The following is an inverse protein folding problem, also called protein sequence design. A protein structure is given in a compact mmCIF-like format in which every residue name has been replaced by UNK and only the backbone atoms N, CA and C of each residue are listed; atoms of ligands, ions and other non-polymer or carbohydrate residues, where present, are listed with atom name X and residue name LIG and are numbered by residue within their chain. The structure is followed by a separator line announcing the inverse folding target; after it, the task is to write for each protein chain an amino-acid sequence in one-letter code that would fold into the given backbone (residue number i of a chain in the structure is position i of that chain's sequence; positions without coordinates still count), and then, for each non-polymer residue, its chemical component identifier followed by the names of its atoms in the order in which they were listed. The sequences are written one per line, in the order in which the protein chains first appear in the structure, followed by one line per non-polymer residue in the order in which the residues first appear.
data_IF_769794256503
#
_entry.id   IF_769794256503
#
_cell.length_a   1.000
_cell.length_b   1.000
_cell.length_c   1.000
_cell.angle_alpha   90.00
_cell.angle_beta   90.00
_cell.angle_gamma   90.00
#
_symmetry.space_group_name_H-M   'P 1'
#
loop_
_entity.id
_entity.type
_entity.pdbx_description
1 polymer ?
#
# COMPACT_ATOMS: atom_id res chain seq x y z
N UNK A 1 -9.83 20.86 23.18
CA UNK A 1 -10.68 21.71 23.12
C UNK A 1 -11.67 20.81 21.70
N UNK A 2 -12.56 19.93 21.83
CA UNK A 2 -12.98 18.79 20.54
C UNK A 2 -14.46 19.72 20.26
N UNK A 3 -14.03 20.06 19.13
CA UNK A 3 -15.52 20.46 18.42
C UNK A 3 -16.71 19.73 18.01
N UNK A 4 -17.39 18.76 18.69
CA UNK A 4 -18.33 18.58 18.56
C UNK A 4 -19.34 19.68 17.76
N UNK A 5 -19.45 19.84 16.74
CA UNK A 5 -20.47 20.70 16.01
C UNK A 5 -21.23 19.99 16.15
N UNK A 6 -22.56 20.29 16.82
CA UNK A 6 -24.08 20.22 16.96
C UNK A 6 -24.35 20.20 15.42
N UNK A 7 -24.68 19.20 15.10
CA UNK A 7 -25.89 19.28 13.59
C UNK A 7 -27.00 17.87 14.10
N UNK A 8 -27.69 19.01 15.16
CA UNK A 8 -29.32 18.28 15.26
C UNK A 8 -30.02 19.30 14.33
N UNK A 9 -30.15 18.08 13.82
CA UNK A 9 -31.01 17.95 12.18
C UNK A 9 -31.22 16.38 11.73
N UNK A 10 -32.35 16.48 11.10
CA UNK A 10 -32.89 14.92 10.65
C UNK A 10 -31.87 14.94 9.19
N UNK A 11 -31.74 15.86 8.59
CA UNK A 11 -30.19 16.18 7.59
C UNK A 11 -29.11 15.50 7.75
N UNK A 12 -28.57 16.14 9.13
CA UNK A 12 -27.20 15.81 9.46
C UNK A 12 -27.22 14.25 9.77
N UNK A 13 -28.18 13.63 10.32
CA UNK A 13 -27.95 12.08 10.68
C UNK A 13 -28.00 11.42 9.62
N UNK A 14 -29.07 11.68 8.55
CA UNK A 14 -29.35 11.03 7.19
C UNK A 14 -28.11 10.88 6.07
N UNK A 15 -27.33 12.14 6.27
CA UNK A 15 -25.93 12.17 5.31
C UNK A 15 -25.09 11.10 6.04
N UNK A 16 -24.76 11.54 7.15
CA UNK A 16 -23.92 10.08 8.00
C UNK A 16 -24.29 8.81 8.15
N UNK A 17 -25.48 8.21 8.06
CA UNK A 17 -26.03 7.26 7.65
C UNK A 17 -25.62 6.69 6.25
N UNK A 18 -26.28 7.80 5.26
CA UNK A 18 -25.47 7.49 3.72
C UNK A 18 -23.89 7.02 3.69
N UNK A 19 -23.52 8.10 4.39
CA UNK A 19 -22.08 7.61 3.89
C UNK A 19 -21.34 6.46 5.17
N UNK A 20 -21.69 5.93 5.82
CA UNK A 20 -21.88 4.51 6.18
C UNK A 20 -21.85 3.53 5.84
N UNK A 21 -23.39 3.53 4.91
CA UNK A 21 -23.67 2.52 3.51
C UNK A 21 -23.16 2.33 3.11
N UNK A 22 -22.68 3.71 2.32
CA UNK A 22 -21.29 3.52 1.17
C UNK A 22 -20.29 2.95 1.91
N UNK A 23 -19.49 3.39 2.88
CA UNK A 23 -18.47 2.75 3.58
C UNK A 23 -18.23 1.37 3.69
N UNK A 24 -19.01 1.18 4.18
CA UNK A 24 -19.47 -0.65 4.50
C UNK A 24 -19.81 -1.43 3.94
N UNK A 25 -20.47 -0.82 2.47
CA UNK A 25 -21.16 -1.71 1.77
C UNK A 25 -22.36 -2.38 1.38
N UNK A 26 -23.32 -1.75 2.57
CA UNK A 26 -24.35 -2.79 2.79
C UNK A 26 -25.32 -2.82 1.75
N UNK A 27 -25.85 -4.03 1.80
CA UNK A 27 -27.08 -4.57 0.57
C UNK A 27 -27.97 -3.33 0.73
N UNK A 28 -29.21 -3.04 -0.15
CA UNK A 28 -30.17 -2.19 0.01
C UNK A 28 -31.32 -2.63 1.20
N UNK A 29 -31.67 -3.60 1.59
CA UNK A 29 -32.38 -4.12 2.83
C UNK A 29 -31.38 -3.66 4.14
N UNK A 30 -30.38 -4.48 3.97
CA UNK A 30 -29.36 -3.70 5.62
C UNK A 30 -29.38 -2.35 5.60
N UNK A 31 -29.38 -1.56 4.49
CA UNK A 31 -29.35 -0.02 4.11
C UNK A 31 -30.45 0.58 4.67
N UNK A 32 -31.63 0.13 4.49
CA UNK A 32 -32.96 0.15 4.59
C UNK A 32 -33.49 -0.03 6.51
N UNK A 33 -33.24 -0.96 6.61
CA UNK A 33 -33.02 -1.22 7.78
C UNK A 33 -32.40 -0.45 8.99
N UNK A 34 -31.24 -0.61 8.60
CA UNK A 34 -30.18 1.03 9.07
C UNK A 34 -31.38 2.25 9.24
N UNK A 35 -31.78 2.82 8.16
CA UNK A 35 -32.48 4.10 8.46
C UNK A 35 -33.63 4.22 9.22
N UNK A 36 -34.36 2.63 8.91
CA UNK A 36 -35.51 2.65 9.56
C UNK A 36 -35.36 2.77 11.37
N UNK A 37 -34.19 1.93 11.69
CA UNK A 37 -33.81 2.31 13.33
C UNK A 37 -33.90 3.81 13.88
N UNK A 38 -32.97 4.28 12.95
CA UNK A 38 -33.01 5.86 13.19
C UNK A 38 -34.25 6.46 13.12
N UNK A 39 -35.81 5.88 12.76
CA UNK A 39 -36.93 6.61 12.19
C UNK A 39 -36.96 7.63 10.53
N UNK A 40 -35.75 7.27 10.57
CA UNK A 40 -35.96 7.62 8.90
C UNK A 40 -36.11 6.79 7.60
N UNK A 41 -36.62 7.25 6.38
CA UNK A 41 -36.99 7.04 5.23
C UNK A 41 -35.92 6.05 4.64
N UNK A 42 -35.91 4.70 3.75
CA UNK A 42 -35.56 4.01 2.99
C UNK A 42 -34.33 4.75 2.59
N UNK A 43 -33.03 4.58 2.00
CA UNK A 43 -32.31 5.57 0.90
C UNK A 43 -32.78 5.52 -0.17
N UNK A 44 -32.85 6.43 -0.77
CA UNK A 44 -33.36 6.55 -2.43
C UNK A 44 -32.12 6.31 -3.67
N UNK A 45 -32.22 5.68 -4.60
CA UNK A 45 -31.15 5.40 -5.08
C UNK A 45 -30.32 6.67 -5.70
N UNK A 46 -31.29 7.66 -6.10
CA UNK A 46 -30.29 9.23 -6.28
C UNK A 46 -29.92 9.40 -5.21
N UNK A 47 -29.75 9.40 -3.95
CA UNK A 47 -29.44 10.35 -2.65
C UNK A 47 -27.81 9.36 -2.29
N UNK A 48 -28.25 7.90 -2.28
CA UNK A 48 -27.11 7.10 -2.81
C UNK A 48 -25.60 7.40 -3.76
N UNK A 49 -26.62 7.49 -5.05
CA UNK A 49 -25.70 8.52 -6.24
C UNK A 49 -24.77 9.61 -5.89
N UNK A 50 -25.50 10.63 -5.56
CA UNK A 50 -25.47 12.00 -5.19
C UNK A 50 -23.89 11.60 -4.14
N UNK A 51 -24.45 11.03 -2.76
CA UNK A 51 -23.42 10.39 -1.80
C UNK A 51 -22.16 9.80 -2.45
N UNK A 52 -22.13 9.37 -3.32
CA UNK A 52 -21.34 8.94 -3.96
C UNK A 52 -20.31 9.48 -4.78
N UNK A 53 -21.32 10.75 -5.88
CA UNK A 53 -20.46 11.91 -6.23
C UNK A 53 -19.44 12.47 -5.25
N UNK A 54 -20.30 13.39 -4.25
CA UNK A 54 -19.67 13.88 -3.24
C UNK A 54 -18.15 13.37 -2.40
N UNK A 55 -18.60 11.49 -2.18
CA UNK A 55 -17.39 11.07 -1.98
C UNK A 55 -16.19 11.22 -2.61
N UNK A 56 -16.89 11.18 -3.89
CA UNK A 56 -15.63 11.02 -5.17
C UNK A 56 -14.62 12.18 -4.94
N UNK A 57 -15.77 13.90 -5.19
CA UNK A 57 -14.93 14.94 -5.17
C UNK A 57 -14.51 15.58 -4.13
N UNK A 58 -14.98 14.67 -2.70
CA UNK A 58 -13.92 14.82 -1.68
C UNK A 58 -12.77 14.56 -1.47
N UNK A 59 -12.41 13.47 -2.33
CA UNK A 59 -11.32 12.18 -2.32
C UNK A 59 -10.18 12.99 -3.62
N UNK A 60 -10.81 13.39 -4.70
CA UNK A 60 -10.05 14.48 -5.62
C UNK A 60 -9.70 15.59 -4.85
N UNK A 61 -10.14 16.54 -4.41
CA UNK A 61 -9.84 17.68 -4.11
C UNK A 61 -8.61 17.30 -2.76
N UNK A 62 -8.90 16.70 -1.98
CA UNK A 62 -7.96 15.80 -1.10
C UNK A 62 -6.72 15.04 -1.72
N UNK A 63 -6.30 14.90 -2.91
CA UNK A 63 -5.50 14.19 -3.56
C UNK A 63 -4.62 15.30 -4.45
N UNK A 64 -5.61 16.35 -4.64
CA UNK A 64 -5.34 17.51 -5.29
C UNK A 64 -4.63 18.43 -4.61
N UNK A 65 -4.57 18.93 -3.22
CA UNK A 65 -4.23 19.17 -2.10
C UNK A 65 -3.09 18.49 -1.78
N UNK A 66 -2.96 17.06 -1.80
CA UNK A 66 -1.62 16.51 -1.41
C UNK A 66 -0.45 16.38 -2.43
N UNK A 67 -1.11 16.73 -3.53
CA UNK A 67 0.08 16.82 -4.60
C UNK A 67 0.62 18.28 -4.55
N UNK A 68 -0.20 19.19 -4.35
CA UNK A 68 0.31 20.83 -4.40
C UNK A 68 1.00 20.69 -3.38
N UNK A 69 1.10 20.57 -2.00
CA UNK A 69 1.75 20.05 -0.76
C UNK A 69 2.83 19.65 -0.91
N UNK A 70 2.72 18.35 -1.41
CA UNK A 70 3.99 17.78 -2.12
C UNK A 70 5.14 18.66 -3.06
N UNK A 71 4.51 18.91 -3.97
CA UNK A 71 4.84 19.61 -5.57
C UNK A 71 5.98 20.92 -4.19
N UNK A 72 5.11 21.41 -3.47
CA UNK A 72 6.06 22.76 -2.50
C UNK A 72 7.15 21.99 -1.89
N UNK A 73 7.23 21.02 -1.19
CA UNK A 73 8.04 20.26 -0.37
C UNK A 73 9.39 20.06 -1.60
N UNK A 74 8.93 19.42 -2.40
CA UNK A 74 9.79 19.63 -3.84
C UNK A 74 11.19 20.39 -4.11
N UNK A 75 10.24 21.66 -3.97
CA UNK A 75 11.23 23.12 -4.41
C UNK A 75 12.08 23.05 -3.47
N UNK A 76 11.88 23.00 -1.93
CA UNK A 76 12.53 23.07 -0.98
C UNK A 76 13.74 22.72 -0.94
N UNK A 77 13.82 21.21 -1.79
CA UNK A 77 14.80 20.04 -1.55
C UNK A 77 16.05 19.60 -3.12
N UNK A 78 15.90 20.82 -3.47
CA UNK A 78 16.27 20.75 -5.17
C UNK A 78 17.72 19.98 -5.31
N UNK A 79 18.72 19.47 -4.32
CA UNK A 79 19.73 18.91 -4.45
C UNK A 79 19.80 17.41 -4.16
N UNK A 80 19.10 16.34 -3.82
CA UNK A 80 19.06 14.99 -3.13
C UNK A 80 18.96 13.88 -3.58
N UNK A 81 17.56 13.91 -4.23
CA UNK A 81 17.40 12.29 -5.14
C UNK A 81 15.81 12.35 -5.66
N UNK A 82 16.02 11.38 -7.00
CA UNK A 82 15.21 11.62 -7.62
C UNK A 82 13.80 11.22 -7.24
N UNK A 83 12.84 11.70 -7.02
CA UNK A 83 11.46 11.83 -6.29
C UNK A 83 9.72 11.51 -7.63
N UNK A 84 9.25 10.66 -6.91
CA UNK A 84 8.05 10.35 -7.76
C UNK A 84 6.81 10.01 -7.08
N UNK A 85 5.52 10.57 -7.76
CA UNK A 85 4.21 10.38 -6.79
C UNK A 85 3.71 8.91 -7.22
N UNK A 86 3.30 8.29 -6.04
CA UNK A 86 2.68 6.73 -5.80
C UNK A 86 1.46 7.26 -4.50
N UNK A 87 0.47 6.84 -4.64
CA UNK A 87 -0.74 7.00 -3.70
C UNK A 87 -0.73 8.35 -3.08
N UNK A 88 -0.65 9.12 -4.41
CA UNK A 88 -1.01 10.55 -3.59
C UNK A 88 0.42 10.90 -2.60
N UNK A 89 1.19 9.96 -2.60
CA UNK A 89 2.17 10.88 -1.71
C UNK A 89 4.03 11.03 -2.51
N UNK A 90 4.65 11.78 -2.16
CA UNK A 90 5.99 12.02 -2.92
C UNK A 90 6.82 10.89 -1.83
N UNK A 91 6.92 10.01 -2.75
CA UNK A 91 8.27 9.06 -2.77
C UNK A 91 9.71 8.84 -3.66
N UNK A 92 11.11 9.02 -2.57
CA UNK A 92 11.92 8.56 -3.19
C UNK A 92 12.24 7.58 -3.63
N UNK A 93 13.00 7.92 -5.33
CA UNK A 93 13.39 6.38 -6.01
C UNK A 93 15.14 6.65 -6.40
N UNK A 94 15.47 5.14 -6.56
CA UNK A 94 16.32 5.61 -6.96
C UNK A 94 16.89 6.15 -8.12
N UNK A 95 18.06 6.55 -8.38
CA UNK A 95 18.44 7.29 -9.81
C UNK A 95 18.68 6.03 -10.61
N UNK A 96 17.92 6.48 -11.98
CA UNK A 96 17.99 5.41 -13.14
C UNK A 96 16.69 4.69 -13.62
N UNK A 97 15.81 4.75 -11.99
CA UNK A 97 14.77 3.62 -12.20
C UNK A 97 12.94 4.51 -11.95
N UNK A 98 12.34 4.23 -13.07
CA UNK A 98 11.17 4.50 -12.74
C UNK A 98 10.03 4.17 -11.58
N UNK A 99 10.54 2.97 -10.96
CA UNK A 99 10.05 2.42 -9.66
C UNK A 99 10.66 2.36 -8.96
N UNK A 100 9.44 2.70 -7.32
CA UNK A 100 9.88 2.32 -5.83
C UNK A 100 10.61 0.85 -5.67
N UNK A 101 11.97 1.06 -5.70
CA UNK A 101 12.31 -0.68 -5.10
C UNK A 101 11.59 -0.83 -3.35
N UNK A 102 11.14 -1.72 -3.19
CA UNK A 102 10.71 -1.94 -1.91
C UNK A 102 11.83 -2.72 -1.15
N UNK A 103 12.39 -2.31 -0.09
CA UNK A 103 13.60 -3.48 0.60
C UNK A 103 13.29 -4.75 0.49
N UNK A 104 13.52 -5.54 0.03
CA UNK A 104 13.38 -7.25 0.13
C UNK A 104 13.28 -7.49 1.55
N UNK A 105 12.68 -8.83 2.07
CA UNK A 105 12.89 -9.34 3.37
C UNK A 105 14.46 -9.70 3.48
N UNK A 106 14.54 -8.74 4.79
CA UNK A 106 15.97 -8.79 5.36
C UNK A 106 16.36 -10.42 5.72
N UNK A 107 18.01 -10.32 6.05
CA UNK A 107 18.46 -11.85 5.74
C UNK A 107 17.79 -12.56 7.04
N UNK A 108 17.44 -11.81 8.23
CA UNK A 108 16.91 -12.37 9.49
C UNK A 108 15.21 -13.01 9.15
N UNK A 109 14.43 -12.31 8.37
CA UNK A 109 13.51 -12.71 7.59
C UNK A 109 13.35 -13.81 6.90
N UNK A 110 14.31 -13.66 6.33
CA UNK A 110 14.68 -15.12 5.01
C UNK A 110 14.94 -16.19 5.93
N UNK A 111 15.76 -16.21 6.78
CA UNK A 111 15.58 -17.43 8.10
C UNK A 111 14.59 -17.60 8.80
N UNK A 112 13.55 -16.53 9.15
CA UNK A 112 12.60 -17.46 9.43
C UNK A 112 11.72 -18.22 9.18
N UNK A 113 11.38 -17.47 7.60
CA UNK A 113 10.56 -18.13 6.51
C UNK A 113 10.77 -19.18 6.34
N UNK A 114 12.48 -19.79 5.98
CA UNK A 114 12.79 -20.39 5.20
C UNK A 114 13.16 -22.04 5.89
N UNK A 115 12.85 -22.65 5.65
CA UNK A 115 13.21 -24.11 5.77
C UNK A 115 14.09 -24.97 4.73
N UNK A 116 14.82 -26.16 5.64
CA UNK A 116 15.44 -26.85 4.20
C UNK A 116 14.93 -27.97 4.65
N UNK A 117 14.38 -28.93 3.36
CA UNK A 117 13.51 -30.11 3.62
C UNK A 117 14.85 -31.24 3.24
N UNK A 118 15.36 -32.37 3.30
CA UNK A 118 16.04 -32.79 3.30
C UNK A 118 15.10 -33.92 2.20
N UNK A 119 15.33 -34.40 0.97
CA UNK A 119 14.20 -34.91 0.63
C UNK A 119 15.32 -36.59 0.93
N UNK A 120 14.51 -37.35 1.27
CA UNK A 120 15.40 -39.10 1.92
C UNK A 120 14.68 -39.69 0.00
N UNK A 121 15.90 -40.21 -0.65
CA UNK A 121 16.05 -40.92 -1.53
C UNK A 121 16.48 -40.06 -3.16
N UNK A 122 16.59 -38.76 -2.96
CA UNK A 122 17.27 -38.35 -4.35
C UNK A 122 19.08 -38.94 -4.46
N UNK A 123 19.28 -39.03 -5.42
CA UNK A 123 20.42 -39.78 -5.43
C UNK A 123 21.35 -38.28 -5.39
N UNK A 124 21.05 -37.10 -4.85
CA UNK A 124 21.78 -36.06 -5.26
C UNK A 124 22.97 -35.45 -4.01
N UNK A 125 24.33 -35.95 -4.66
CA UNK A 125 25.17 -35.79 -3.73
C UNK A 125 25.46 -35.27 -2.33
N UNK A 126 25.76 -35.72 -0.91
CA UNK A 126 25.65 -35.43 -0.07
C UNK A 126 26.23 -33.74 0.22
N UNK A 127 25.61 -33.13 1.19
CA UNK A 127 25.82 -31.77 1.26
C UNK A 127 27.20 -31.72 1.87
N UNK A 128 28.28 -30.79 0.98
CA UNK A 128 29.79 -30.66 1.42
C UNK A 128 29.85 -30.10 2.65
N UNK A 129 30.51 -30.59 3.45
CA UNK A 129 30.86 -29.54 4.79
C UNK A 129 31.81 -28.91 4.45
N UNK A 130 31.37 -27.30 4.80
CA UNK A 130 32.30 -26.20 4.23
C UNK A 130 33.84 -26.21 4.55
N UNK A 131 34.09 -27.30 5.83
CA UNK A 131 35.79 -27.43 6.06
C UNK A 131 36.42 -28.66 5.24
N UNK A 132 35.96 -29.09 4.23
CA UNK A 132 36.16 -29.50 3.37
C UNK A 132 36.30 -29.02 2.24
N UNK A 133 36.99 -27.89 1.77
CA UNK A 133 37.73 -27.61 0.70
C UNK A 133 39.24 -28.02 0.52
N UNK A 134 39.14 -29.20 -0.08
CA UNK A 134 40.21 -29.83 -0.65
C UNK A 134 40.94 -28.61 -1.82
N UNK A 135 42.24 -28.42 -1.54
CA UNK A 135 42.79 -27.38 -1.89
C UNK A 135 43.12 -28.15 -3.42
N UNK A 136 42.32 -27.93 -4.54
CA UNK A 136 42.74 -28.81 -5.88
C UNK A 136 43.42 -27.93 -6.77
N UNK A 137 44.27 -28.43 -7.58
CA UNK A 137 44.83 -28.14 -8.10
C UNK A 137 45.25 -26.66 -8.96
N UNK A 138 45.89 -25.52 -8.66
CA UNK A 138 45.25 -24.28 -9.09
C UNK A 138 46.22 -24.51 -11.17
N UNK A 139 45.50 -24.64 -11.81
CA UNK A 139 45.48 -24.36 -13.70
C UNK A 139 45.60 -22.79 -13.31
N UNK A 140 46.62 -22.16 -13.25
CA UNK A 140 46.47 -20.55 -13.55
C UNK A 140 46.77 -20.78 -15.09
N UNK A 141 46.64 -20.87 -15.93
CA UNK A 141 46.50 -20.39 -17.62
C UNK A 141 46.77 -18.73 -18.00
N UNK A 142 48.05 -18.12 -17.07
CA UNK A 142 48.38 -17.29 -17.40
C UNK A 142 48.76 -17.42 -19.21
N UNK A 143 48.20 -17.52 -20.20
CA UNK A 143 48.39 -17.42 -21.40
C UNK A 143 49.08 -15.76 -21.79
N UNK A 144 50.55 -16.31 -21.98
CA UNK A 144 51.53 -14.81 -22.00
C UNK A 144 50.96 -14.05 -23.44
N UNK A 145 51.36 -12.60 -23.12
CA UNK A 145 51.82 -12.09 -24.26
C UNK A 145 52.92 -12.52 -25.31
N UNK A 146 52.56 -12.31 -26.77
CA UNK A 146 53.56 -12.51 -27.81
C UNK A 146 52.67 -11.99 -29.26
#
# INVERSE_FOLDING_TARGET
EGGQREWEGDGGLRLRLLQQILREGLPALAAADLMLEHGLEPPRAAELEEARGEARERRARRTAAARAASAREAHVGAHKRPQRYLDGKLVEVQKGTKYLSVPKETAEQKQRTSCSIAIIGSRSKPARDPSERTKGPRTSAALRKG
#
